data_IF_175523844865
#
_entry.id   IF_175523844865
#
_cell.length_a   1.000
_cell.length_b   1.000
_cell.length_c   1.000
_cell.angle_alpha   90.00
_cell.angle_beta   90.00
_cell.angle_gamma   90.00
#
_symmetry.space_group_name_H-M   'P 1'
#
loop_
_entity.id
_entity.type
_entity.pdbx_description
1 polymer ?
#
# COMPACT_ATOMS: atom_id res chain seq x y z
N UNK A 1 -12.00 -13.53 9.29
CA UNK A 1 -11.63 -12.07 8.86
C UNK A 1 -12.60 -11.35 9.89
N UNK A 2 -11.54 -10.43 9.95
CA UNK A 2 -12.05 -8.94 10.99
C UNK A 2 -13.56 -8.40 10.28
N UNK A 3 -14.22 -7.88 10.91
CA UNK A 3 -15.04 -7.03 10.49
C UNK A 3 -14.35 -5.23 10.41
N UNK A 4 -15.30 -4.76 9.47
CA UNK A 4 -15.44 -3.41 9.30
C UNK A 4 -15.76 -2.29 10.37
N UNK A 5 -15.25 -0.94 10.26
CA UNK A 5 -15.97 0.10 11.07
C UNK A 5 -18.00 0.04 10.92
N UNK A 6 -18.53 -0.22 9.94
CA UNK A 6 -19.72 -0.76 9.58
C UNK A 6 -19.65 -1.44 9.35
N UNK A 7 -20.72 -2.79 9.79
CA UNK A 7 -21.25 -4.00 9.14
C UNK A 7 -21.54 -3.57 7.45
N UNK A 8 -22.29 -2.87 7.13
CA UNK A 8 -22.62 -2.43 5.78
C UNK A 8 -21.34 -2.75 4.60
N UNK A 9 -20.07 -2.41 5.68
CA UNK A 9 -19.03 -2.69 4.62
C UNK A 9 -18.09 -3.96 5.13
N UNK A 10 -18.46 -4.87 5.60
CA UNK A 10 -17.68 -5.97 5.68
C UNK A 10 -17.52 -7.31 4.47
N UNK A 11 -19.06 -6.98 3.30
CA UNK A 11 -18.67 -7.66 2.50
C UNK A 11 -17.70 -7.47 1.73
N UNK A 12 -17.74 -6.17 1.07
CA UNK A 12 -16.27 -5.38 0.39
C UNK A 12 -14.57 -5.91 1.19
N UNK A 13 -15.02 -5.11 1.90
CA UNK A 13 -13.94 -5.68 3.17
C UNK A 13 -12.88 -7.03 2.83
N UNK A 14 -13.77 -7.91 3.08
CA UNK A 14 -13.34 -9.58 2.67
C UNK A 14 -13.30 -9.47 1.78
N UNK A 15 -14.05 -9.00 0.77
CA UNK A 15 -13.07 -9.18 -0.79
C UNK A 15 -11.65 -8.95 -0.90
N UNK A 16 -11.70 -7.40 -0.71
CA UNK A 16 -10.85 -6.83 -0.80
C UNK A 16 -9.54 -7.48 -0.16
N UNK A 17 -9.75 -7.53 1.24
CA UNK A 17 -8.70 -8.09 2.02
C UNK A 17 -8.05 -9.94 1.50
N UNK A 18 -9.21 -10.52 1.13
CA UNK A 18 -8.55 -11.74 0.58
C UNK A 18 -8.10 -11.37 -0.68
N UNK A 19 -8.22 -10.57 -1.85
CA UNK A 19 -7.47 -10.18 -3.15
C UNK A 19 -5.66 -9.86 -2.51
N UNK A 20 -6.04 -8.54 -1.58
CA UNK A 20 -4.74 -7.41 -1.21
C UNK A 20 -4.00 -9.05 -0.48
N UNK A 21 -4.69 -9.76 0.67
CA UNK A 21 -3.30 -11.27 1.01
C UNK A 21 -2.98 -12.11 0.13
N UNK A 22 -3.68 -12.39 -1.03
CA UNK A 22 -3.12 -13.09 -2.25
C UNK A 22 -1.86 -12.40 -2.54
N UNK A 23 -1.60 -11.08 -3.47
CA UNK A 23 -1.14 -10.60 -4.18
C UNK A 23 0.18 -9.95 -3.09
N UNK A 24 -0.61 -9.57 -2.03
CA UNK A 24 0.72 -9.40 -1.29
C UNK A 24 2.04 -10.31 -0.91
N UNK A 25 1.19 -11.47 -0.74
CA UNK A 25 2.48 -12.37 -0.24
C UNK A 25 3.35 -12.48 -1.45
N UNK A 26 2.92 -12.57 -2.62
CA UNK A 26 3.76 -12.89 -4.11
C UNK A 26 4.82 -11.33 -3.99
N UNK A 27 4.14 -10.35 -4.14
CA UNK A 27 5.11 -8.89 -3.93
C UNK A 27 5.75 -8.60 -3.04
N UNK A 28 5.27 -9.60 -1.48
CA UNK A 28 6.92 -9.80 -0.66
C UNK A 28 7.80 -10.67 -0.94
N UNK A 29 8.02 -11.44 -1.41
CA UNK A 29 8.94 -12.31 -2.50
C UNK A 29 9.55 -11.74 -3.08
N UNK A 30 9.29 -10.52 -4.28
CA UNK A 30 9.46 -9.74 -5.18
C UNK A 30 10.46 -9.08 -3.84
N UNK A 31 10.39 -8.27 -3.31
CA UNK A 31 10.85 -7.06 -2.83
C UNK A 31 11.64 -6.95 -1.24
N UNK A 32 11.52 -8.33 -0.72
CA UNK A 32 11.98 -8.52 0.57
C UNK A 32 13.77 -9.55 0.54
N UNK A 33 13.98 -9.87 -0.71
CA UNK A 33 15.53 -10.35 -1.08
C UNK A 33 16.57 -9.15 -1.86
N UNK A 34 17.60 -9.16 -0.56
CA UNK A 34 18.42 -7.83 -1.26
C UNK A 34 19.16 -8.18 -2.62
N UNK A 35 19.83 -7.58 -3.41
CA UNK A 35 20.28 -7.32 -4.33
C UNK A 35 21.71 -8.39 -4.24
N UNK A 36 21.83 -9.43 -5.26
CA UNK A 36 22.76 -10.16 -5.23
C UNK A 36 24.31 -9.37 -5.60
N UNK A 37 23.93 -7.94 -6.45
CA UNK A 37 24.81 -7.24 -6.65
C UNK A 37 25.21 -5.91 -5.78
N UNK A 38 26.19 -5.34 -6.10
CA UNK A 38 26.02 -4.08 -5.31
C UNK A 38 25.73 -3.31 -5.90
N UNK A 39 25.06 -1.92 -5.72
CA UNK A 39 24.02 -1.19 -6.39
C UNK A 39 24.89 -0.02 -7.13
N UNK A 40 26.09 0.38 -6.87
CA UNK A 40 26.83 1.34 -7.49
C UNK A 40 27.50 0.32 -9.21
N UNK A 41 27.52 -0.99 -9.08
CA UNK A 41 28.07 -1.72 -10.10
C UNK A 41 27.16 -1.94 -11.38
N UNK A 42 27.41 -1.91 -12.91
CA UNK A 42 26.65 -2.09 -13.42
C UNK A 42 25.80 -3.40 -13.52
N UNK A 43 26.13 -4.28 -12.79
CA UNK A 43 25.61 -5.69 -13.07
C UNK A 43 24.25 -5.10 -11.77
N UNK A 44 24.29 -4.46 -10.77
CA UNK A 44 23.69 -3.97 -9.77
C UNK A 44 22.59 -3.45 -10.20
N UNK A 45 22.85 -2.01 -10.90
CA UNK A 45 22.00 -1.46 -11.89
C UNK A 45 20.91 -2.11 -12.37
N UNK A 46 21.45 -3.14 -13.24
CA UNK A 46 20.77 -3.95 -14.62
C UNK A 46 19.54 -4.39 -13.50
N UNK A 47 19.89 -5.41 -12.21
CA UNK A 47 19.34 -6.18 -12.01
C UNK A 47 18.00 -5.39 -10.74
N UNK A 48 18.51 -4.11 -10.20
CA UNK A 48 17.72 -3.03 -9.83
C UNK A 48 16.14 -2.70 -10.96
N UNK A 49 17.04 -2.13 -12.51
CA UNK A 49 15.74 -2.35 -13.43
C UNK A 49 15.44 -3.11 -13.52
N UNK A 50 15.57 -4.49 -13.57
CA UNK A 50 14.91 -5.21 -13.63
C UNK A 50 14.00 -5.95 -12.56
N UNK A 51 14.11 -5.82 -11.34
CA UNK A 51 13.30 -5.63 -10.08
C UNK A 51 12.22 -4.92 -10.40
N UNK A 52 12.85 -3.29 -10.53
CA UNK A 52 11.79 -2.20 -10.72
C UNK A 52 10.56 -2.86 -11.99
N UNK A 53 10.82 -3.26 -13.08
CA UNK A 53 9.83 -3.67 -14.31
C UNK A 53 8.96 -4.25 -13.31
N UNK A 54 9.55 -5.40 -12.75
CA UNK A 54 8.84 -6.95 -11.99
C UNK A 54 7.85 -6.19 -11.19
N UNK A 55 7.89 -4.88 -10.20
CA UNK A 55 7.37 -4.28 -8.96
C UNK A 55 6.36 -3.64 -9.86
N UNK A 56 6.51 -2.78 -10.84
CA UNK A 56 5.83 -2.02 -11.94
C UNK A 56 4.41 -2.79 -12.25
N UNK A 57 4.64 -4.21 -12.78
CA UNK A 57 4.19 -5.39 -13.54
C UNK A 57 3.14 -6.16 -12.46
N UNK A 58 3.57 -5.85 -10.89
CA UNK A 58 2.94 -6.05 -9.99
C UNK A 58 1.91 -5.34 -9.27
N UNK A 59 2.32 -3.83 -9.63
CA UNK A 59 1.47 -2.12 -9.30
C UNK A 59 0.06 -3.01 -10.11
N UNK A 60 0.51 -2.97 -11.51
CA UNK A 60 -0.34 -3.03 -12.50
C UNK A 60 -1.27 -4.36 -12.53
N UNK A 61 -1.17 -5.74 -11.87
CA UNK A 61 -2.01 -6.74 -11.23
C UNK A 61 -2.32 -6.24 -10.19
N UNK A 62 -2.10 -5.44 -9.12
CA UNK A 62 -3.51 -4.81 -8.13
C UNK A 62 -4.19 -4.40 -8.61
N UNK A 63 -3.94 -3.42 -9.21
CA UNK A 63 -4.92 -2.04 -9.95
C UNK A 63 -6.19 -2.90 -10.71
N UNK A 64 -5.70 -3.95 -11.47
CA UNK A 64 -6.52 -4.88 -12.43
C UNK A 64 -7.53 -5.59 -11.34
N UNK A 65 -6.88 -6.09 -10.74
CA UNK A 65 -7.42 -7.93 -9.60
C UNK A 65 -8.26 -7.18 -8.18
N UNK A 66 -7.49 -5.79 -7.29
CA UNK A 66 -7.72 -5.79 -6.72
C UNK A 66 -8.85 -4.24 -6.45
N UNK A 67 -7.86 -3.32 -7.21
CA UNK A 67 -8.40 -1.79 -7.15
C UNK A 67 -9.91 -1.55 -7.40
N UNK A 68 -10.63 -2.53 -7.93
CA UNK A 68 -11.94 -1.92 -8.55
C UNK A 68 -12.44 -2.52 -6.95
N UNK A 69 -12.65 -3.81 -6.04
CA UNK A 69 -12.84 -3.83 -4.64
C UNK A 69 -12.34 -3.11 -3.75
N UNK A 70 -11.30 -2.48 -3.65
CA UNK A 70 -10.31 -1.72 -2.88
C UNK A 70 -11.32 -0.30 -2.98
N UNK A 71 -11.67 0.27 -4.45
CA UNK A 71 -12.31 1.69 -4.62
C UNK A 71 -14.05 1.08 -3.55
N UNK A 72 -14.61 0.14 -3.45
CA UNK A 72 -15.45 -0.12 -3.31
C UNK A 72 -15.89 -0.29 -1.36
N UNK A 73 -14.67 -0.98 -1.15
CA UNK A 73 -14.76 -0.99 0.21
C UNK A 73 -14.30 0.68 0.79
N UNK A 74 -13.48 1.30 0.30
CA UNK A 74 -13.24 2.29 0.58
C UNK A 74 -14.18 3.91 0.39
N UNK A 75 -14.88 3.99 -0.29
CA UNK A 75 -15.99 4.61 -0.90
C UNK A 75 -17.55 4.34 0.50
N UNK A 76 -17.46 2.73 0.74
CA UNK A 76 -18.31 2.66 1.78
C UNK A 76 -17.39 3.25 3.40
N UNK A 77 -16.34 3.00 3.80
CA UNK A 77 -15.91 3.65 4.74
C UNK A 77 -15.83 4.86 5.07
N UNK A 78 -15.52 5.45 3.32
CA UNK A 78 -15.54 7.42 3.37
C UNK A 78 -17.59 8.08 4.12
N UNK A 79 -18.14 7.06 3.32
CA UNK A 79 -19.56 7.30 4.05
C UNK A 79 -19.41 6.93 5.58
N UNK A 80 -19.34 5.88 6.00
CA UNK A 80 -19.38 5.01 7.39
C UNK A 80 -18.48 5.94 8.48
N UNK A 81 -17.35 6.70 8.18
CA UNK A 81 -15.95 7.43 9.14
C UNK A 81 -17.01 8.08 9.66
N UNK A 82 -17.81 9.70 9.05
CA UNK A 82 -18.77 10.94 9.03
C UNK A 82 -19.34 10.26 10.23
N UNK A 83 -20.10 8.97 10.04
CA UNK A 83 -21.52 9.14 11.27
C UNK A 83 -20.54 8.93 12.79
N UNK A 84 -18.98 8.56 12.99
CA UNK A 84 -18.63 8.75 14.16
C UNK A 84 -17.90 10.00 14.98
N UNK A 85 -18.58 10.41 15.49
CA UNK A 85 -18.24 11.95 16.15
C UNK A 85 -16.63 11.55 16.62
N UNK A 86 -16.29 13.20 15.78
CA UNK A 86 -15.24 13.13 16.42
C UNK A 86 -13.80 12.37 15.44
N UNK A 87 -14.23 11.35 14.90
CA UNK A 87 -13.18 10.47 13.82
C UNK A 87 -12.61 11.28 12.88
N UNK A 88 -13.14 11.87 12.15
CA UNK A 88 -12.94 12.29 11.10
C UNK A 88 -11.56 13.51 10.87
N UNK A 89 -12.11 14.11 11.76
CA UNK A 89 -10.77 15.16 12.66
C UNK A 89 -9.52 14.35 13.15
N UNK A 90 -9.55 13.49 14.14
CA UNK A 90 -8.90 12.51 14.81
C UNK A 90 -7.89 11.67 13.61
N UNK A 91 -8.60 11.12 12.56
CA UNK A 91 -7.81 10.63 11.58
C UNK A 91 -7.14 11.40 10.66
N UNK A 92 -7.60 12.85 10.88
CA UNK A 92 -7.01 13.71 9.53
C UNK A 92 -5.31 13.68 10.75
N UNK A 93 -5.39 14.29 11.74
CA UNK A 93 -4.51 14.53 12.21
C UNK A 93 -3.18 13.41 12.96
N UNK A 94 -4.14 12.47 12.77
CA UNK A 94 -2.87 11.03 12.67
C UNK A 94 -2.22 10.75 11.60
N UNK A 95 -3.26 11.24 10.38
CA UNK A 95 -3.00 10.72 9.35
C UNK A 95 -1.04 11.78 8.65
N UNK A 96 -1.99 12.77 9.33
CA UNK A 96 -0.46 13.80 9.22
C UNK A 96 0.24 13.90 10.05
N UNK A 97 0.56 12.80 11.23
CA UNK A 97 1.68 12.87 11.30
C UNK A 97 2.90 11.92 11.06
N UNK A 98 3.85 11.55 10.71
CA UNK A 98 5.15 11.38 10.65
C UNK A 98 5.84 10.42 12.01
N UNK A 99 5.45 9.28 12.17
CA UNK A 99 5.35 8.57 13.39
C UNK A 99 6.97 7.84 12.99
N UNK A 100 7.92 7.76 12.03
CA UNK A 100 9.11 7.55 11.76
C UNK A 100 10.45 8.53 11.82
N UNK A 101 9.61 9.74 11.81
CA UNK A 101 10.76 11.02 11.98
C UNK A 101 12.02 10.34 12.24
N UNK A 102 12.77 10.08 12.41
CA UNK A 102 14.02 10.22 13.03
C UNK A 102 14.11 8.83 13.22
N UNK A 103 13.66 7.86 12.85
CA UNK A 103 14.35 6.54 12.84
C UNK A 103 15.23 6.33 11.63
N UNK A 104 16.25 6.37 11.67
CA UNK A 104 16.95 5.62 10.70
C UNK A 104 17.31 5.89 9.16
N UNK A 105 16.68 7.31 9.18
CA UNK A 105 16.92 8.31 7.83
C UNK A 105 15.77 8.18 6.99
N UNK A 106 14.62 7.17 7.36
CA UNK A 106 13.61 7.06 6.31
C UNK A 106 12.66 7.87 6.16
N UNK A 107 13.04 8.93 5.19
CA UNK A 107 11.85 10.14 5.07
C UNK A 107 10.53 10.13 4.51
N UNK A 108 9.84 10.16 4.85
CA UNK A 108 8.28 10.17 3.80
C UNK A 108 8.70 10.62 2.44
N UNK A 109 8.23 9.90 1.55
CA UNK A 109 8.69 10.11 0.61
C UNK A 109 7.88 10.97 0.09
N UNK A 110 8.15 11.66 -0.64
CA UNK A 110 7.88 13.27 -0.72
C UNK A 110 6.70 13.60 -2.32
N UNK A 111 5.97 14.21 -2.54
CA UNK A 111 5.21 14.17 -4.11
C UNK A 111 6.65 14.28 -4.92
N UNK A 112 7.45 14.82 -5.15
CA UNK A 112 8.52 14.13 -6.08
C UNK A 112 9.01 13.55 -6.50
N UNK A 113 9.26 12.44 -5.13
CA UNK A 113 9.80 10.88 -4.86
C UNK A 113 8.83 10.14 -5.42
N UNK A 114 7.64 10.70 -5.91
CA UNK A 114 6.56 9.54 -6.58
C UNK A 114 6.44 9.90 -7.97
N UNK A 115 6.95 10.92 -8.01
CA UNK A 115 6.62 11.55 -9.31
C UNK A 115 7.75 11.68 -10.51
N UNK A 116 8.73 10.51 -10.11
CA UNK A 116 10.23 10.36 -10.50
C UNK A 116 9.94 8.58 -11.72
#
# INVERSE_FOLDING_TARGET
>A
MASSLSPSCNPSKHAFDTCFNHWFKSYLLLVSPPLQNPIDTPQGKSEREQRDRVIKDKKDEYERECGAVYKEYHECLKAAIPTKEGLVEMLAQARAEEPLHGWGGIKVATKDDLER
#
